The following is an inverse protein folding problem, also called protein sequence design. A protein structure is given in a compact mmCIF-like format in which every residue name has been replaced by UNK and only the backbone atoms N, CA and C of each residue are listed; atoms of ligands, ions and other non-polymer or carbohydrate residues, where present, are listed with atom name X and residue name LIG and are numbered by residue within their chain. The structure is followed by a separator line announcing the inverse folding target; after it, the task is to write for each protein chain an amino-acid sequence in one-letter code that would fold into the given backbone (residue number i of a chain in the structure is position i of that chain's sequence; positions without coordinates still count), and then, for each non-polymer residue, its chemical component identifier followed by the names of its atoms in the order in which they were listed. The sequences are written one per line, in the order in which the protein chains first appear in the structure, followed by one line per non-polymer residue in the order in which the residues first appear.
data_IF_582677601228
#
_entry.id   IF_582677601228
#
_cell.length_a   1.000
_cell.length_b   1.000
_cell.length_c   1.000
_cell.angle_alpha   90.00
_cell.angle_beta   90.00
_cell.angle_gamma   90.00
#
_symmetry.space_group_name_H-M   'P 1'
#
loop_
_entity.id
_entity.type
_entity.pdbx_description
1 polymer ?
#
# COMPACT_ATOMS: atom_id res chain seq x y z
N UNK A 1 4.99 2.92 3.88
CA UNK A 1 4.28 4.02 4.44
C UNK A 1 3.49 3.89 5.57
N UNK A 2 2.98 3.47 6.34
CA UNK A 2 2.84 3.06 7.80
C UNK A 2 3.94 3.78 8.43
N UNK A 3 5.51 3.31 8.67
CA UNK A 3 6.04 3.89 8.95
C UNK A 3 6.68 5.48 8.90
N UNK A 4 6.30 5.93 7.42
CA UNK A 4 6.24 7.22 7.76
C UNK A 4 5.39 8.05 8.14
N UNK A 5 4.23 7.41 8.06
CA UNK A 5 2.79 7.78 8.50
C UNK A 5 2.71 8.02 10.13
N UNK A 6 3.60 6.99 10.44
CA UNK A 6 3.96 7.16 12.33
C UNK A 6 4.99 8.11 12.75
N UNK A 7 5.98 8.94 12.03
CA UNK A 7 7.13 9.19 12.19
C UNK A 7 7.15 10.60 11.40
N UNK A 8 6.64 10.68 10.60
CA UNK A 8 6.36 12.44 10.02
C UNK A 8 5.59 13.40 10.68
N UNK A 9 5.82 13.70 12.40
CA UNK A 9 5.79 14.58 12.57
C UNK A 9 6.37 15.78 12.60
N UNK A 10 6.19 16.33 11.89
CA UNK A 10 6.87 17.61 11.12
C UNK A 10 7.81 17.61 10.46
N UNK A 11 8.91 15.84 10.42
CA UNK A 11 10.13 15.64 10.02
C UNK A 11 10.16 14.77 8.98
N UNK A 12 11.27 15.03 8.09
CA UNK A 12 10.82 13.92 7.19
C UNK A 12 12.02 12.18 7.77
N UNK A 13 11.09 11.34 7.38
CA UNK A 13 11.78 10.06 7.63
C UNK A 13 12.82 9.62 6.39
N UNK A 14 14.34 9.55 7.39
CA UNK A 14 15.09 8.73 6.56
C UNK A 14 14.86 7.06 6.58
N UNK A 15 14.66 6.59 4.98
CA UNK A 15 15.10 5.48 4.81
C UNK A 15 15.85 4.34 5.19
N UNK A 16 17.34 4.75 5.78
CA UNK A 16 17.82 4.17 6.58
C UNK A 16 17.30 3.85 7.90
N UNK A 17 16.82 4.76 8.71
CA UNK A 17 16.18 4.62 10.03
C UNK A 17 14.98 3.56 9.44
N UNK A 18 13.77 4.03 8.73
CA UNK A 18 12.71 2.83 8.27
C UNK A 18 13.56 1.52 8.02
N UNK A 19 13.96 1.69 7.25
CA UNK A 19 14.94 0.24 6.86
C UNK A 19 15.03 -0.48 8.05
N UNK A 20 15.83 0.35 9.42
CA UNK A 20 16.35 -0.05 10.67
C UNK A 20 15.26 -0.60 11.51
N UNK A 21 14.21 0.47 11.26
CA UNK A 21 13.07 -0.32 12.23
C UNK A 21 12.16 -1.41 11.98
N UNK A 22 12.06 -1.34 10.90
CA UNK A 22 11.52 -2.71 10.02
C UNK A 22 12.14 -3.86 9.38
N UNK A 23 13.47 -3.31 9.88
CA UNK A 23 14.48 -4.77 9.40
C UNK A 23 14.45 -5.65 8.12
N UNK A 24 14.46 -4.07 7.40
CA UNK A 24 14.68 -4.58 5.95
C UNK A 24 15.91 -4.09 5.22
N UNK A 25 16.18 -4.63 4.03
CA UNK A 25 17.37 -4.14 3.48
C UNK A 25 17.48 -2.48 3.17
N UNK A 26 17.97 -1.36 2.94
CA UNK A 26 17.68 -0.15 2.13
C UNK A 26 17.85 0.27 0.96
N UNK A 27 18.77 -1.03 0.58
CA UNK A 27 18.56 -0.78 -1.21
C UNK A 27 16.77 -1.37 -1.60
N UNK A 28 16.49 -2.44 -1.37
CA UNK A 28 14.98 -2.42 -1.40
C UNK A 28 14.05 -1.50 -0.75
N UNK A 29 14.02 -0.60 0.42
CA UNK A 29 13.35 0.25 0.74
C UNK A 29 13.46 1.41 -0.68
N UNK A 30 14.73 1.56 -0.92
CA UNK A 30 14.83 2.64 -1.93
C UNK A 30 14.05 2.39 -3.43
N UNK A 31 14.03 1.11 -3.79
CA UNK A 31 13.45 0.84 -4.73
C UNK A 31 11.64 1.14 -4.70
N UNK A 32 11.08 0.70 -3.58
CA UNK A 32 9.74 0.85 -2.98
C UNK A 32 9.50 2.39 -3.02
N UNK A 33 10.48 2.93 -2.44
CA UNK A 33 10.29 4.40 -2.23
C UNK A 33 10.07 5.23 -3.17
N UNK A 34 10.64 5.04 -4.23
CA UNK A 34 10.70 5.37 -5.80
C UNK A 34 9.77 5.58 -6.54
N UNK A 35 9.22 4.42 -6.37
CA UNK A 35 8.18 3.81 -6.81
C UNK A 35 6.46 5.04 -6.07
N UNK A 36 6.71 5.10 -4.81
CA UNK A 36 5.82 5.72 -4.09
C UNK A 36 5.98 7.56 -4.64
N UNK A 37 7.15 7.72 -4.82
CA UNK A 37 7.73 9.13 -5.03
C UNK A 37 7.39 9.69 -6.34
N UNK A 38 7.77 8.62 -7.54
CA UNK A 38 7.15 8.64 -8.47
C UNK A 38 5.87 8.89 -9.14
N UNK A 39 4.80 8.27 -8.24
CA UNK A 39 3.65 8.09 -8.10
C UNK A 39 2.98 9.15 -7.31
N UNK A 40 4.02 9.91 -6.65
CA UNK A 40 3.47 11.05 -6.26
C UNK A 40 2.68 11.14 -4.40
N UNK A 41 2.76 9.66 -3.93
CA UNK A 41 2.51 9.44 -2.60
C UNK A 41 3.03 9.62 -1.46
N UNK A 42 4.34 10.01 -2.09
CA UNK A 42 5.30 10.90 -1.33
C UNK A 42 6.64 12.14 -1.56
N UNK A 43 6.89 12.79 -0.84
CA UNK A 43 7.99 13.90 -1.12
C UNK A 43 9.07 13.41 -0.67
N UNK A 44 10.25 13.31 -1.48
CA UNK A 44 11.66 13.75 -1.01
C UNK A 44 12.02 14.94 -0.35
N UNK A 45 12.75 15.21 0.95
CA UNK A 45 13.04 16.13 1.22
C UNK A 45 14.48 16.21 1.24
N UNK A 46 15.19 17.11 0.72
CA UNK A 46 17.02 17.30 0.39
C UNK A 46 17.66 17.46 1.51
N UNK A 47 18.59 17.12 2.07
CA UNK A 47 19.41 18.10 3.33
C UNK A 47 19.81 16.98 3.94
N UNK A 48 20.98 17.44 5.13
CA UNK A 48 21.31 16.67 6.44
C UNK A 48 20.23 16.15 7.10
N UNK A 49 19.43 16.45 7.25
CA UNK A 49 17.72 16.33 7.88
C UNK A 49 16.86 15.39 6.91
N UNK A 50 17.12 15.51 5.60
CA UNK A 50 16.24 15.01 4.46
C UNK A 50 15.37 13.81 5.00
N UNK A 51 14.84 13.18 4.14
CA UNK A 51 13.98 11.77 4.01
C UNK A 51 12.80 11.91 3.23
N UNK A 52 11.70 11.61 3.38
CA UNK A 52 10.39 11.23 3.16
C UNK A 52 9.24 11.84 3.59
N UNK A 53 8.11 12.22 3.07
CA UNK A 53 6.97 13.11 4.15
C UNK A 53 6.16 12.45 3.42
N UNK A 54 4.30 12.40 3.75
CA UNK A 54 3.68 11.49 2.74
C UNK A 54 2.75 13.13 2.34
N UNK A 55 2.66 12.85 0.51
CA UNK A 55 1.77 13.99 0.02
C UNK A 55 0.81 14.77 0.43
N UNK A 56 -0.20 13.76 1.21
CA UNK A 56 -1.95 13.53 1.31
C UNK A 56 -1.72 12.94 2.87
N UNK A 57 -2.99 13.60 3.66
CA UNK A 57 -3.27 12.96 5.12
C UNK A 57 -3.06 11.43 4.92
N UNK A 58 -2.51 10.84 5.92
CA UNK A 58 -3.00 8.70 5.93
C UNK A 58 -4.50 8.48 5.60
N UNK A 59 -5.68 8.97 5.95
CA UNK A 59 -6.83 8.73 5.62
C UNK A 59 -7.46 9.05 3.99
N UNK A 60 -6.39 9.31 2.79
CA UNK A 60 -6.88 9.78 1.63
C UNK A 60 -5.70 8.40 1.20
N UNK A 61 -5.09 7.51 1.82
CA UNK A 61 -4.67 6.48 1.44
C UNK A 61 -5.35 5.66 1.55
N UNK A 62 -6.08 4.52 0.68
CA UNK A 62 -6.23 3.50 0.63
C UNK A 62 -5.17 1.82 0.44
N UNK A 63 -5.45 1.03 1.50
CA UNK A 63 -4.76 -0.32 0.59
C UNK A 63 -4.17 -0.72 -0.54
N UNK A 64 -6.30 -0.47 -1.43
CA UNK A 64 -5.91 -0.84 -2.87
C UNK A 64 -4.93 0.21 -3.35
N UNK A 65 -5.20 1.63 -3.26
CA UNK A 65 -4.73 2.26 -3.86
C UNK A 65 -2.70 2.06 -3.46
N UNK A 66 -2.39 1.46 -2.14
CA UNK A 66 -1.30 1.53 -2.25
C UNK A 66 -0.50 0.13 -3.45
N UNK A 67 -1.20 -1.04 -2.99
CA UNK A 67 -1.13 -2.24 -3.25
C UNK A 67 -1.40 -2.25 -5.17
N UNK A 68 -2.26 -1.85 -5.56
CA UNK A 68 -1.90 -1.61 -6.99
C UNK A 68 -0.86 -0.95 -7.73
N UNK A 69 -0.64 0.03 -6.93
CA UNK A 69 0.79 0.60 -7.46
C UNK A 69 2.16 -0.19 -6.86
N UNK A 70 2.16 -0.52 -5.81
CA UNK A 70 3.19 -1.52 -5.84
C UNK A 70 3.37 -2.74 -6.83
N UNK A 71 2.55 -3.47 -6.67
CA UNK A 71 2.06 -4.91 -6.93
C UNK A 71 1.38 -5.02 -8.39
N UNK A 72 0.97 -3.83 -9.11
CA UNK A 72 -0.05 -3.90 -10.10
C UNK A 72 -1.52 -4.54 -9.87
N UNK A 73 -2.07 -5.27 -10.71
CA UNK A 73 -3.94 -5.80 -10.50
C UNK A 73 -3.42 -7.15 -9.44
N UNK A 74 -4.96 -6.51 -8.35
CA UNK A 74 -5.45 -7.35 -7.52
C UNK A 74 -6.15 -8.39 -7.82
N UNK A 75 -5.92 -8.62 -9.66
CA UNK A 75 -7.11 -9.75 -9.64
C UNK A 75 -6.45 -11.15 -9.87
N UNK A 76 -7.69 -12.32 -9.08
CA UNK A 76 -6.62 -13.74 -8.70
C UNK A 76 -6.39 -14.12 -9.89
N UNK A 77 -7.30 -13.74 -11.30
CA UNK A 77 -6.91 -14.16 -12.80
C UNK A 77 -7.48 -12.94 -13.93
N UNK A 78 -6.43 -13.17 -14.70
CA UNK A 78 -6.65 -12.08 -15.99
C UNK A 78 -8.29 -11.97 -16.48
N UNK A 79 -9.24 -12.91 -16.62
CA UNK A 79 -10.19 -12.34 -17.32
C UNK A 79 -11.45 -11.81 -16.12
N UNK A 80 -10.72 -11.29 -15.07
CA UNK A 80 -11.93 -10.10 -14.20
C UNK A 80 -11.24 -9.07 -14.18
N UNK A 81 -9.89 -9.11 -14.72
CA UNK A 81 -9.70 -7.77 -14.90
C UNK A 81 -10.32 -6.34 -15.95
N UNK A 82 -9.93 -5.21 -15.55
CA UNK A 82 -11.11 -3.95 -16.09
C UNK A 82 -11.07 -4.15 -17.84
N UNK A 83 -9.53 -3.99 -18.13
CA UNK A 83 -9.32 -3.98 -19.08
C UNK A 83 -9.28 -5.55 -20.21
N UNK A 84 -9.36 -6.54 -19.55
CA UNK A 84 -9.31 -8.40 -20.13
C UNK A 84 -9.55 -8.43 -21.28
N UNK A 85 -9.11 -8.64 -22.02
CA UNK A 85 -9.66 -9.32 -23.54
C UNK A 85 -10.97 -9.96 -22.99
N UNK A 86 -11.93 -10.09 -23.67
CA UNK A 86 -13.00 -10.95 -23.74
C UNK A 86 -12.80 -12.31 -24.25
N UNK A 87 -12.54 -12.97 -22.73
CA UNK A 87 -12.55 -14.91 -22.72
C UNK A 87 -13.34 -15.04 -23.44
N UNK A 88 -13.57 -15.86 -24.77
CA UNK A 88 -14.34 -16.53 -25.83
C UNK A 88 -15.56 -17.43 -24.87
N UNK A 89 -15.06 -18.05 -23.37
CA UNK A 89 -15.83 -19.23 -22.62
C UNK A 89 -16.64 -18.19 -21.55
N UNK A 90 -16.06 -17.09 -21.27
CA UNK A 90 -16.79 -16.28 -20.12
C UNK A 90 -17.78 -16.39 -19.75
N UNK A 91 -19.18 -16.32 -20.96
CA UNK A 91 -20.71 -16.75 -20.87
C UNK A 91 -21.10 -18.10 -20.30
N UNK A 92 -20.03 -18.39 -20.36
CA UNK A 92 -20.15 -20.75 -19.76
C UNK A 92 -19.63 -20.82 -18.94
N UNK A 93 -18.42 -19.65 -18.52
CA UNK A 93 -17.05 -20.74 -17.50
C UNK A 93 -18.01 -20.25 -16.23
N UNK A 94 -18.57 -21.16 -15.58
CA UNK A 94 -19.08 -21.95 -14.46
C UNK A 94 -18.01 -20.78 -13.21
N UNK A 95 -16.47 -20.89 -13.39
CA UNK A 95 -15.39 -20.81 -12.47
C UNK A 95 -15.39 -19.20 -12.61
N UNK A 96 -15.78 -18.38 -13.63
CA UNK A 96 -15.54 -16.91 -13.65
C UNK A 96 -16.74 -16.34 -12.45
N UNK A 97 -17.52 -16.78 -12.07
CA UNK A 97 -18.52 -16.28 -11.26
C UNK A 97 -17.59 -16.16 -9.93
N UNK A 98 -16.97 -17.17 -9.78
CA UNK A 98 -15.92 -17.44 -8.43
C UNK A 98 -15.30 -16.37 -8.20
N UNK A 99 -14.30 -16.08 -9.69
CA UNK A 99 -13.28 -15.44 -9.65
C UNK A 99 -13.74 -13.94 -9.48
N UNK A 100 -14.83 -13.67 -9.80
CA UNK A 100 -15.16 -11.85 -9.76
C UNK A 100 -15.99 -11.85 -8.07
N UNK A 101 -16.67 -12.83 -7.86
CA UNK A 101 -17.00 -12.77 -6.65
C UNK A 101 -15.05 -12.50 -5.69
N UNK A 102 -14.13 -13.40 -5.45
CA UNK A 102 -13.31 -13.20 -5.15
C UNK A 102 -12.55 -11.49 -5.25
N UNK A 103 -12.79 -11.45 -6.41
CA UNK A 103 -12.06 -9.94 -6.93
C UNK A 103 -12.63 -8.94 -6.27
N UNK A 104 -14.45 -9.28 -6.56
CA UNK A 104 -14.90 -8.17 -5.61
C UNK A 104 -14.60 -7.43 -4.28
N UNK A 105 -14.00 -9.04 -3.33
CA UNK A 105 -14.47 -9.05 -2.11
C UNK A 105 -12.85 -8.32 -1.83
N UNK A 106 -11.86 -9.06 -2.53
CA UNK A 106 -10.45 -8.24 -2.29
C UNK A 106 -11.08 -6.96 -2.69
N UNK A 107 -11.27 -6.13 -3.80
CA UNK A 107 -11.72 -4.60 -3.46
C UNK A 107 -12.14 -4.42 -2.38
N UNK A 108 -13.30 -4.83 -2.33
CA UNK A 108 -14.15 -4.07 -0.78
C UNK A 108 -12.93 -4.39 0.15
N UNK A 109 -13.01 -4.90 0.26
CA UNK A 109 -11.91 -4.74 1.71
C UNK A 109 -10.80 -3.94 1.47
N UNK A 110 -9.52 -3.88 0.73
CA UNK A 110 -8.45 -3.03 0.40
C UNK A 110 -8.63 -1.62 0.14
N UNK A 111 -10.25 -1.17 -0.39
CA UNK A 111 -10.44 0.11 -0.95
C UNK A 111 -11.42 0.56 0.00
N UNK A 112 -11.80 0.08 1.34
CA UNK A 112 -12.21 0.56 2.13
C UNK A 112 -11.42 0.56 3.33
N UNK A 113 -10.35 0.10 3.41
CA UNK A 113 -9.06 0.15 4.39
C UNK A 113 -8.27 1.48 4.21
N UNK A 114 -8.06 1.80 5.43
CA UNK A 114 -6.96 3.38 4.66
C UNK A 114 -5.48 3.37 5.43
N UNK A 115 -4.94 4.14 5.31
CA UNK A 115 -3.38 3.86 5.70
C UNK A 115 -3.60 4.52 7.66
N UNK A 116 -4.25 5.65 7.67
CA UNK A 116 -4.81 5.66 8.92
C UNK A 116 -5.15 4.78 9.59
N UNK A 117 -6.21 4.22 9.17
CA UNK A 117 -6.97 2.97 10.12
C UNK A 117 -5.19 1.79 10.21
N UNK A 118 -4.76 1.30 9.43
CA UNK A 118 -3.47 0.84 9.78
C UNK A 118 -2.21 1.25 10.74
N UNK A 119 -2.08 2.40 10.55
CA UNK A 119 -1.50 2.93 11.88
C UNK A 119 -2.55 3.27 13.17
N UNK A 120 -3.57 3.40 13.60
CA UNK A 120 -4.48 3.12 14.16
C UNK A 120 -4.21 1.55 15.01
N UNK A 121 -4.65 0.88 14.14
CA UNK A 121 -4.28 -0.49 14.66
C UNK A 121 -3.20 -1.02 15.12
N UNK A 122 -1.84 -0.21 14.43
CA UNK A 122 -0.66 -0.43 14.86
C UNK A 122 -0.20 -0.25 16.38
N UNK A 123 -0.70 1.36 16.46
CA UNK A 123 -0.82 1.70 17.90
C UNK A 123 -1.51 0.88 18.89
N UNK A 124 -2.65 0.25 18.88
CA UNK A 124 -3.80 -0.62 19.66
C UNK A 124 -2.86 -1.92 19.68
N UNK A 125 -2.07 -2.10 18.48
CA UNK A 125 -1.43 -3.54 18.67
C UNK A 125 0.13 -3.47 19.42
N UNK A 126 0.24 -2.53 19.39
CA UNK A 126 1.66 -1.95 20.55
C UNK A 126 1.51 -2.35 22.02
N UNK A 127 0.07 -1.37 22.18
CA UNK A 127 -0.21 -1.82 24.03
C UNK A 127 -0.51 -2.67 24.42
N UNK A 128 -1.01 -3.63 23.98
CA UNK A 128 -1.18 -4.68 23.90
C UNK A 128 -0.15 -5.92 25.39
N UNK A 129 1.02 -5.34 24.97
CA UNK A 129 2.33 -6.15 25.19
C UNK A 129 3.24 -5.21 26.38
N UNK A 130 2.20 -4.36 27.35
CA UNK A 130 2.67 -4.10 28.28
C UNK A 130 1.98 -4.70 29.57
N UNK A 131 2.32 -5.78 29.93
CA UNK A 131 2.29 -6.34 31.38
C UNK A 131 2.80 -5.82 32.29
#
# INVERSE_FOLDING_TARGET
MIDIAQHCNEKPVSIKEAAKRQNISDKYLEQIISILNNAGYVKSIRGPHGGYLLKKAPKDYTVGMILRLTEGSLAPVTCVEEDADSCERKSNCATFVVWQKMYDAICDVVDNITLEDLVSWHIEGSGDYCI
#
